data_IF_258085046943
#
_entry.id   IF_258085046943
#
_cell.length_a   1.000
_cell.length_b   1.000
_cell.length_c   1.000
_cell.angle_alpha   90.00
_cell.angle_beta   90.00
_cell.angle_gamma   90.00
#
_symmetry.space_group_name_H-M   'P 1'
#
loop_
_entity.id
_entity.type
_entity.pdbx_description
1 polymer ?
#
# COMPACT_ATOMS: atom_id res chain seq x y z
N UNK A 1 -2.03 -4.30 1.30
CA UNK A 1 -1.30 -4.40 -0.11
C UNK A 1 0.21 -4.57 0.46
N UNK A 2 0.51 -5.64 0.74
CA UNK A 2 2.16 -5.59 1.71
C UNK A 2 3.63 -5.62 0.44
N UNK A 3 2.90 -6.32 -0.51
CA UNK A 3 4.03 -6.84 -1.48
C UNK A 3 5.60 -6.59 -1.54
N UNK A 4 5.76 -7.52 -0.30
CA UNK A 4 7.18 -8.10 0.48
C UNK A 4 8.13 -8.54 -0.55
N UNK A 5 9.35 -7.52 -0.75
CA UNK A 5 10.67 -7.54 -1.83
C UNK A 5 9.83 -7.38 -2.79
N UNK A 6 8.96 -6.72 -3.23
CA UNK A 6 8.89 -6.03 -4.82
C UNK A 6 9.80 -5.40 -5.31
N UNK A 7 10.38 -5.25 -6.01
CA UNK A 7 11.40 -4.49 -6.61
C UNK A 7 10.98 -3.37 -7.02
N UNK A 8 11.69 -2.43 -6.39
CA UNK A 8 11.29 -0.98 -6.73
C UNK A 8 11.73 -0.16 -7.95
N UNK A 9 10.74 -0.32 -9.36
CA UNK A 9 11.38 0.19 -10.55
C UNK A 9 11.58 0.92 -10.75
N UNK A 10 12.87 1.07 -11.68
CA UNK A 10 13.39 2.63 -12.38
C UNK A 10 14.63 3.02 -11.24
N UNK A 11 15.19 2.41 -10.22
CA UNK A 11 15.95 2.73 -9.27
C UNK A 11 17.19 2.15 -9.77
N UNK A 12 17.34 0.93 -10.14
CA UNK A 12 18.31 0.27 -10.47
C UNK A 12 19.43 1.05 -11.69
N UNK A 13 20.58 0.97 -10.57
CA UNK A 13 22.12 1.95 -11.43
C UNK A 13 22.52 3.31 -10.64
N UNK A 14 21.59 3.76 -9.77
CA UNK A 14 21.85 4.45 -9.18
C UNK A 14 23.18 3.98 -7.41
N UNK A 15 23.69 4.49 -6.87
CA UNK A 15 24.69 3.81 -5.75
C UNK A 15 24.58 2.87 -5.63
N UNK A 16 25.21 2.09 -5.19
CA UNK A 16 24.88 0.61 -4.19
C UNK A 16 24.16 0.35 -3.02
N UNK A 17 24.34 2.19 -2.32
CA UNK A 17 24.04 2.27 -0.47
C UNK A 17 22.80 2.22 -0.91
N UNK A 18 22.32 3.16 -2.23
CA UNK A 18 20.90 3.85 -2.35
C UNK A 18 20.31 2.36 -2.91
N UNK A 19 20.28 1.46 -4.14
CA UNK A 19 20.32 0.22 -4.47
C UNK A 19 19.49 -0.77 -2.87
N UNK A 20 20.80 -0.83 -2.19
CA UNK A 20 20.52 -1.83 -0.85
C UNK A 20 19.24 -0.82 -0.01
N UNK A 21 19.16 0.34 0.12
CA UNK A 21 18.14 0.21 1.39
C UNK A 21 16.36 0.42 0.05
N UNK A 22 17.01 0.59 -1.27
CA UNK A 22 15.73 0.67 -1.50
C UNK A 22 14.90 -1.01 -1.55
N UNK A 23 16.22 -1.86 -1.62
CA UNK A 23 15.85 -3.06 -1.46
C UNK A 23 14.80 -3.85 -0.65
N UNK A 24 15.52 -3.26 0.91
CA UNK A 24 15.09 -3.42 2.32
C UNK A 24 13.97 -2.49 2.55
N UNK A 25 13.48 -1.63 1.66
CA UNK A 25 12.22 -0.47 1.92
C UNK A 25 11.03 -1.23 2.65
N UNK A 26 10.66 -2.08 1.69
CA UNK A 26 9.53 -2.74 1.80
C UNK A 26 9.20 -3.84 3.52
N UNK A 27 10.53 -4.55 3.70
CA UNK A 27 10.66 -5.35 4.69
C UNK A 27 10.95 -4.10 5.94
N UNK A 28 11.59 -2.66 5.80
CA UNK A 28 11.21 -2.01 6.82
C UNK A 28 10.21 -1.43 7.27
N UNK A 29 9.57 -1.59 6.22
CA UNK A 29 8.09 -0.87 6.10
C UNK A 29 7.29 -1.78 6.90
N UNK A 30 7.01 -3.13 6.47
CA UNK A 30 6.79 -3.55 7.81
C UNK A 30 6.99 -4.53 8.58
N UNK A 31 8.30 -3.74 8.74
CA UNK A 31 8.09 -3.94 10.32
C UNK A 31 7.53 -2.71 11.06
N UNK A 32 7.77 -1.60 11.17
CA UNK A 32 7.17 -0.57 11.23
C UNK A 32 5.26 -0.90 10.90
N UNK A 33 5.11 -1.62 10.61
CA UNK A 33 3.54 -2.12 10.43
C UNK A 33 3.53 -2.69 11.61
N UNK A 34 3.97 -4.02 11.81
CA UNK A 34 4.17 -4.49 13.15
C UNK A 34 4.73 -4.18 13.96
N UNK A 35 5.56 -2.86 14.30
CA UNK A 35 5.84 -1.94 15.42
C UNK A 35 4.58 -1.31 16.19
N UNK A 36 3.96 -0.47 15.16
CA UNK A 36 2.63 0.16 15.36
C UNK A 36 1.66 -0.50 15.66
N UNK A 37 1.05 -1.99 15.48
CA UNK A 37 0.10 -2.62 15.72
C UNK A 37 0.36 -3.22 17.45
N UNK A 38 1.74 -3.67 17.99
CA UNK A 38 2.43 -3.85 18.87
C UNK A 38 1.96 -2.60 19.71
N UNK A 39 2.37 -1.54 19.52
CA UNK A 39 2.68 -0.40 20.33
C UNK A 39 1.43 0.64 20.33
N UNK A 40 -0.03 0.23 19.41
CA UNK A 40 -1.10 0.78 19.66
C UNK A 40 -1.88 0.07 20.45
N UNK A 41 -1.57 -0.92 20.73
CA UNK A 41 -2.07 -2.32 21.81
C UNK A 41 -3.28 -2.78 20.67
N UNK A 42 -3.33 -3.03 19.23
CA UNK A 42 -4.25 -3.78 18.31
C UNK A 42 -4.35 -5.29 19.07
N UNK A 43 -6.13 -5.06 19.26
CA UNK A 43 -6.60 -6.45 19.25
C UNK A 43 -6.53 -7.39 18.15
N UNK A 44 -6.08 -6.55 16.73
CA UNK A 44 -5.97 -7.55 15.53
C UNK A 44 -5.70 -6.69 14.33
N UNK A 45 -5.46 -7.45 13.48
CA UNK A 45 -4.80 -6.84 11.94
C UNK A 45 -5.54 -7.23 10.93
N UNK A 46 -5.90 -6.45 9.96
CA UNK A 46 -6.39 -6.85 8.73
C UNK A 46 -5.70 -6.95 7.27
N UNK A 47 -5.52 -7.92 6.66
CA UNK A 47 -4.53 -7.43 5.72
C UNK A 47 -5.29 -8.64 4.49
N UNK A 48 -5.83 -7.33 3.71
CA UNK A 48 -6.95 -7.06 2.43
C UNK A 48 -5.64 -7.74 1.36
N UNK A 49 -5.14 -8.48 1.53
CA UNK A 49 -4.44 -9.68 0.00
C UNK A 49 -3.08 -8.49 -0.63
N UNK A 50 -2.63 -9.48 -1.14
CA UNK A 50 -1.38 -8.72 -2.08
C UNK A 50 -0.05 -9.15 -1.02
N UNK A 51 0.02 -9.60 -0.39
CA UNK A 51 1.27 -9.65 0.49
C UNK A 51 2.62 -10.11 0.24
N UNK A 52 2.73 -10.45 -1.26
CA UNK A 52 3.64 -11.22 -1.81
C UNK A 52 3.51 -10.25 -3.40
N UNK A 53 4.61 -10.08 -4.15
CA UNK A 53 4.66 -9.70 -5.39
C UNK A 53 4.62 -11.22 -6.21
N UNK A 54 4.00 -12.00 -6.61
CA UNK A 54 3.25 -13.06 -7.78
C UNK A 54 4.29 -14.02 -7.03
N UNK A 55 5.02 -14.47 -7.92
CA UNK A 55 6.12 -16.01 -7.20
C UNK A 55 7.14 -15.89 -6.18
N UNK A 56 7.15 -16.55 -5.37
CA UNK A 56 7.97 -15.74 -4.09
C UNK A 56 9.36 -16.88 -4.66
N UNK A 57 10.53 -15.45 -5.38
CA UNK A 57 11.52 -15.74 -5.81
C UNK A 57 12.75 -16.31 -4.91
N UNK A 58 12.59 -16.21 -3.51
CA UNK A 58 12.93 -16.59 -2.65
C UNK A 58 12.45 -16.65 -1.41
N UNK A 59 12.27 -18.05 -0.55
CA UNK A 59 11.73 -18.18 0.44
C UNK A 59 12.14 -16.96 2.16
N UNK A 60 13.10 -16.76 1.91
CA UNK A 60 13.57 -15.84 2.90
C UNK A 60 12.42 -14.87 3.02
N UNK A 61 12.09 -14.39 1.81
CA UNK A 61 10.58 -13.37 2.12
C UNK A 61 9.49 -14.29 3.20
N UNK A 62 9.37 -15.37 2.56
CA UNK A 62 8.18 -16.08 3.44
C UNK A 62 8.46 -16.14 5.04
N UNK A 63 9.94 -16.18 5.19
CA UNK A 63 10.29 -16.83 6.46
C UNK A 63 10.29 -15.43 7.12
N UNK A 64 10.79 -14.00 6.87
CA UNK A 64 10.74 -12.69 7.03
C UNK A 64 8.84 -12.45 7.62
N UNK A 65 7.68 -12.33 6.86
CA UNK A 65 6.75 -12.67 6.93
C UNK A 65 6.51 -13.48 7.96
N UNK A 66 6.47 -14.75 8.37
CA UNK A 66 6.05 -15.63 9.22
C UNK A 66 6.90 -15.10 10.87
N UNK A 67 8.26 -14.42 10.70
CA UNK A 67 8.60 -13.64 11.89
C UNK A 67 7.92 -12.50 12.43
N UNK A 68 7.17 -11.79 11.25
CA UNK A 68 6.72 -10.62 12.18
C UNK A 68 5.39 -10.91 12.19
N UNK A 69 4.46 -12.18 11.91
CA UNK A 69 3.43 -12.89 12.80
C UNK A 69 3.44 -13.22 14.18
N UNK A 70 4.79 -14.20 14.14
CA UNK A 70 5.25 -14.39 15.47
C UNK A 70 5.48 -13.49 16.34
N UNK A 71 5.68 -12.39 16.07
CA UNK A 71 6.03 -10.66 16.90
C UNK A 71 4.36 -10.62 17.40
N UNK A 72 3.76 -10.75 16.28
CA UNK A 72 2.01 -10.24 16.33
C UNK A 72 1.68 -11.41 17.85
N UNK A 73 1.89 -12.72 17.02
CA UNK A 73 1.36 -13.86 18.02
C UNK A 73 2.04 -13.62 19.85
N UNK A 74 3.28 -12.68 19.99
CA UNK A 74 3.92 -13.11 21.32
C UNK A 74 2.84 -11.36 22.04
N UNK A 75 2.48 -10.49 20.98
CA UNK A 75 1.95 -9.62 21.59
C UNK A 75 0.57 -9.75 21.77
N UNK A 76 -0.42 -11.10 21.59
CA UNK A 76 -1.11 -11.65 21.80
C UNK A 76 -2.29 -10.77 20.54
N UNK A 77 -1.55 -10.32 19.48
CA UNK A 77 -2.34 -9.99 18.23
C UNK A 77 -3.09 -10.80 17.24
N UNK A 78 -4.05 -11.33 17.01
CA UNK A 78 -4.80 -12.16 15.56
C UNK A 78 -4.39 -11.56 14.62
N UNK A 79 -4.36 -12.35 13.52
CA UNK A 79 -4.37 -11.59 12.10
C UNK A 79 -5.63 -12.18 11.11
N UNK A 80 -6.30 -11.55 10.69
CA UNK A 80 -6.94 -12.10 9.60
C UNK A 80 -7.22 -11.81 8.51
N UNK A 81 -6.29 -12.39 6.90
CA UNK A 81 -6.51 -12.31 6.12
C UNK A 81 -6.98 -12.89 4.88
N UNK A 82 -7.21 -12.20 3.71
CA UNK A 82 -7.40 -12.66 2.09
C UNK A 82 -6.25 -12.76 1.58
N UNK A 83 -6.43 -13.47 0.53
CA UNK A 83 -5.36 -13.74 -0.44
C UNK A 83 -5.95 -12.48 -2.02
N UNK A 84 -5.13 -11.84 -2.33
CA UNK A 84 -5.01 -11.32 -3.48
C UNK A 84 -4.78 -12.08 -4.93
N UNK A 85 -5.08 -10.86 -5.86
CA UNK A 85 -4.69 -12.08 -7.44
C UNK A 85 -2.98 -11.84 -7.40
N UNK A 86 -1.82 -11.66 -6.97
CA UNK A 86 -0.67 -12.15 -6.78
C UNK A 86 -0.63 -12.99 -5.42
N UNK A 87 -0.86 -13.13 -4.45
CA UNK A 87 -0.94 -14.69 -3.15
C UNK A 87 -1.39 -15.18 -4.77
N UNK A 88 -2.42 -15.59 -5.00
CA UNK A 88 -3.38 -16.62 -5.81
C UNK A 88 -2.98 -17.25 -6.38
N UNK A 89 -1.61 -16.66 -7.36
CA UNK A 89 -0.39 -17.33 -8.16
C UNK A 89 1.04 -18.01 -7.66
N UNK A 90 0.44 -17.48 -6.47
CA UNK A 90 1.58 -17.89 -5.93
C UNK A 90 1.91 -19.25 -5.08
N UNK A 91 2.80 -20.39 -5.78
CA UNK A 91 1.99 -21.41 -5.36
C UNK A 91 3.08 -22.01 -3.99
N UNK A 92 3.56 -21.25 -3.57
CA UNK A 92 4.57 -21.67 -2.01
C UNK A 92 4.00 -20.41 -0.79
N UNK A 93 2.50 -19.29 -1.14
CA UNK A 93 2.34 -19.20 0.36
C UNK A 93 1.36 -20.01 0.58
N UNK A 94 0.51 -21.26 0.15
CA UNK A 94 -0.26 -22.60 0.42
C UNK A 94 0.75 -23.52 1.28
N UNK A 95 2.13 -23.03 1.23
CA UNK A 95 3.18 -24.29 1.95
C UNK A 95 3.60 -23.57 2.79
N UNK A 96 3.18 -22.02 3.37
CA UNK A 96 3.96 -21.19 5.13
C UNK A 96 3.21 -22.18 5.83
N UNK A 97 4.09 -22.71 6.93
CA UNK A 97 3.56 -23.16 7.80
C UNK A 97 3.12 -21.61 9.04
N UNK A 98 2.21 -20.99 8.85
CA UNK A 98 1.85 -19.90 9.26
C UNK A 98 1.15 -20.28 10.85
N UNK A 99 1.94 -19.22 11.85
CA UNK A 99 1.57 -19.22 13.37
C UNK A 99 -0.32 -19.32 13.69
N UNK A 100 -0.45 -19.77 15.08
CA UNK A 100 -1.92 -19.94 15.19
C UNK A 100 -2.36 -18.85 15.14
N UNK A 101 -2.45 -18.07 15.16
CA UNK A 101 -2.72 -16.33 15.29
C UNK A 101 -3.10 -15.87 14.09
N UNK A 102 -2.87 -16.55 12.48
CA UNK A 102 -2.89 -16.36 11.34
C UNK A 102 -3.92 -16.69 11.11
N UNK A 103 -5.43 -16.21 10.84
CA UNK A 103 -6.87 -16.93 9.80
C UNK A 103 -6.54 -16.55 8.32
N UNK A 104 -6.24 -17.41 7.49
CA UNK A 104 -6.78 -17.04 6.18
C UNK A 104 -7.90 -17.20 5.49
N UNK A 105 -8.44 -16.57 5.28
CA UNK A 105 -9.71 -16.82 4.55
C UNK A 105 -10.09 -17.97 3.21
N UNK A 106 -10.80 -18.38 3.41
CA UNK A 106 -11.06 -19.37 2.40
C UNK A 106 -11.20 -18.90 1.16
N UNK A 107 -10.51 -20.06 0.05
CA UNK A 107 -10.73 -19.47 -1.66
C UNK A 107 -12.23 -19.69 -2.08
N UNK A 108 -12.68 -20.38 -1.64
CA UNK A 108 -14.10 -21.25 -2.11
C UNK A 108 -15.27 -20.07 -1.82
N UNK A 109 -15.37 -20.06 -0.77
CA UNK A 109 -16.69 -19.27 -0.19
C UNK A 109 -16.21 -18.11 0.81
N UNK A 110 -17.08 -17.26 0.88
CA UNK A 110 -16.50 -16.20 2.26
C UNK A 110 -16.84 -17.09 3.64
N UNK A 111 -16.08 -16.59 4.44
CA UNK A 111 -15.90 -17.09 6.10
C UNK A 111 -16.40 -15.77 7.02
N UNK A 112 -16.93 -16.25 7.96
CA UNK A 112 -16.71 -15.44 9.44
C UNK A 112 -15.84 -16.22 10.22
N UNK A 113 -15.04 -15.16 10.62
CA UNK A 113 -14.85 -15.64 12.22
C UNK A 113 -15.30 -14.57 13.28
N UNK A 114 -15.43 -14.80 14.13
CA UNK A 114 -16.39 -14.18 15.55
C UNK A 114 -14.85 -14.49 16.68
N UNK A 115 -14.83 -12.66 17.07
CA UNK A 115 -14.33 -12.51 18.09
C UNK A 115 -15.21 -11.54 19.13
N UNK A 116 -15.83 -12.72 20.03
CA UNK A 116 -16.76 -12.26 20.67
C UNK A 116 -16.50 -11.61 22.19
N UNK A 117 -15.37 -11.86 22.58
CA UNK A 117 -14.54 -11.18 23.25
C UNK A 117 -14.52 -9.83 23.19
N UNK A 118 -14.87 -9.17 21.85
CA UNK A 118 -14.31 -7.90 21.35
C UNK A 118 -15.47 -7.24 20.69
N UNK A 119 -16.63 -8.49 20.84
CA UNK A 119 -18.08 -7.97 19.78
C UNK A 119 -17.93 -7.60 18.69
N UNK A 120 -16.63 -8.86 17.33
CA UNK A 120 -16.66 -8.46 16.37
C UNK A 120 -16.77 -9.65 15.51
N UNK A 121 -17.46 -9.44 14.33
CA UNK A 121 -17.33 -10.28 13.30
C UNK A 121 -16.65 -9.81 11.90
N UNK A 122 -15.60 -10.96 11.65
CA UNK A 122 -15.07 -9.78 10.79
C UNK A 122 -15.18 -11.37 9.37
N UNK A 123 -15.62 -10.72 8.14
CA UNK A 123 -15.83 -11.97 7.12
C UNK A 123 -15.03 -11.73 5.83
N UNK A 124 -14.77 -12.86 4.91
CA UNK A 124 -13.82 -12.54 4.10
C UNK A 124 -13.66 -13.93 2.89
N UNK A 125 -13.06 -13.30 1.90
CA UNK A 125 -12.63 -14.49 0.83
C UNK A 125 -11.58 -14.40 -0.36
N UNK A 126 -10.81 -15.01 -0.03
CA UNK A 126 -9.93 -15.17 -0.47
C UNK A 126 -9.80 -15.12 -2.34
N UNK A 127 -8.84 -14.74 -2.79
CA UNK A 127 -8.89 -15.13 -4.46
C UNK A 127 -8.83 -16.73 -4.77
N UNK A 128 -9.46 -17.06 -5.59
CA UNK A 128 -9.58 -18.67 -5.82
C UNK A 128 -8.60 -18.62 -7.51
N UNK A 129 -8.17 -18.01 -8.14
CA UNK A 129 -7.47 -17.14 -9.04
C UNK A 129 -6.67 -15.74 -9.30
N UNK A 130 -5.90 -15.60 -10.20
CA UNK A 130 -5.31 -14.36 -10.09
C UNK A 130 -6.19 -13.65 -11.08
N UNK A 131 -7.36 -13.87 -12.08
CA UNK A 131 -7.81 -12.88 -12.89
C UNK A 131 -8.95 -13.37 -12.58
N UNK A 132 -9.07 -12.91 -11.56
CA UNK A 132 -10.98 -12.85 -10.89
C UNK A 132 -11.89 -11.84 -11.04
N UNK A 133 -12.88 -11.92 -12.56
CA UNK A 133 -13.71 -11.06 -12.85
C UNK A 133 -15.13 -10.82 -12.00
N UNK A 134 -15.46 -12.14 -11.54
CA UNK A 134 -16.57 -12.14 -10.60
C UNK A 134 -16.64 -11.14 -9.51
N UNK A 135 -17.93 -10.47 -9.27
CA UNK A 135 -18.59 -10.12 -7.92
C UNK A 135 -18.29 -10.82 -6.76
N UNK A 136 -16.82 -10.71 -5.27
CA UNK A 136 -16.49 -11.52 -4.69
C UNK A 136 -17.65 -10.71 -3.60
N UNK A 137 -17.67 -9.55 -3.70
CA UNK A 137 -18.85 -9.13 -2.48
C UNK A 137 -20.49 -9.26 -2.51
N UNK A 138 -20.90 -10.24 -3.65
CA UNK A 138 -21.83 -10.99 -3.47
C UNK A 138 -22.27 -11.92 -2.47
N UNK A 139 -21.01 -12.49 -2.70
CA UNK A 139 -20.95 -13.88 -1.64
C UNK A 139 -20.81 -14.08 -0.33
N UNK A 140 -20.66 -12.59 -0.10
CA UNK A 140 -20.25 -12.69 1.66
C UNK A 140 -22.04 -13.00 2.67
N UNK A 141 -21.34 -13.50 3.54
CA UNK A 141 -22.54 -13.77 4.37
C UNK A 141 -23.64 -12.15 5.01
N UNK A 142 -24.80 -12.40 5.32
CA UNK A 142 -25.32 -11.65 6.23
C UNK A 142 -24.56 -11.09 7.29
N UNK A 143 -24.50 -9.58 7.59
CA UNK A 143 -23.69 -9.09 9.02
C UNK A 143 -24.55 -9.98 10.05
N UNK A 144 -23.71 -10.66 11.28
CA UNK A 144 -23.53 -11.25 12.40
C UNK A 144 -24.33 -10.32 13.27
N UNK A 145 -25.55 -10.59 13.61
CA UNK A 145 -26.46 -9.63 14.65
C UNK A 145 -25.65 -9.44 15.83
N UNK A 146 -25.85 -8.42 16.45
CA UNK A 146 -25.18 -7.71 17.89
C UNK A 146 -23.41 -7.76 17.71
N UNK A 147 -22.95 -7.67 16.68
CA UNK A 147 -21.44 -7.66 16.30
C UNK A 147 -21.49 -6.00 15.53
N UNK A 148 -20.06 -5.86 15.65
CA UNK A 148 -19.64 -4.92 14.77
C UNK A 148 -18.91 -6.13 13.30
N UNK A 149 -19.65 -5.68 12.55
CA UNK A 149 -19.12 -6.38 11.32
C UNK A 149 -18.19 -5.57 10.36
N UNK A 150 -17.07 -6.84 9.93
CA UNK A 150 -15.67 -6.01 9.15
C UNK A 150 -15.77 -6.85 8.15
N UNK A 151 -15.86 -6.65 6.68
CA UNK A 151 -15.94 -6.84 5.72
C UNK A 151 -14.55 -6.88 4.90
N UNK A 152 -13.36 -8.14 4.70
CA UNK A 152 -12.02 -7.76 4.02
C UNK A 152 -12.19 -8.32 2.93
N UNK A 153 -11.78 -7.70 2.02
CA UNK A 153 -12.14 -8.06 0.44
C UNK A 153 -10.87 -7.16 -0.44
N UNK A 154 -9.82 -8.08 -1.25
CA UNK A 154 -9.43 -7.34 -2.45
C UNK A 154 -10.30 -7.36 -3.43
N UNK A 155 -10.27 -6.14 -4.33
CA UNK A 155 -11.64 -5.85 -5.11
C UNK A 155 -10.87 -4.53 -5.56
N UNK A 156 -10.96 -4.24 -6.95
CA UNK A 156 -11.13 -2.88 -7.76
C UNK A 156 -12.80 -1.80 -7.59
N UNK A 157 -12.99 -1.66 -6.69
CA UNK A 157 -14.30 -0.85 -6.15
C UNK A 157 -14.10 0.45 -7.14
N UNK A 158 -15.37 0.55 -7.49
CA UNK A 158 -15.84 1.74 -8.34
C UNK A 158 -15.26 3.30 -7.52
N UNK A 159 -15.09 4.23 -7.99
CA UNK A 159 -14.57 5.30 -7.87
C UNK A 159 -13.32 5.44 -7.05
N UNK A 160 -12.29 4.61 -6.91
CA UNK A 160 -11.16 4.13 -6.86
C UNK A 160 -10.11 4.45 -7.93
N UNK A 161 -9.47 5.78 -7.38
CA UNK A 161 -8.29 6.01 -7.98
C UNK A 161 -7.01 4.98 -8.41
N UNK A 162 -6.43 5.42 -10.00
CA UNK A 162 -5.42 4.04 -10.52
C UNK A 162 -5.65 3.28 -11.61
N UNK A 163 -4.55 2.60 -12.17
CA UNK A 163 -4.57 2.25 -13.58
C UNK A 163 -4.54 0.70 -12.83
N UNK A 164 -5.61 0.27 -11.94
CA UNK A 164 -5.11 -1.33 -11.97
C UNK A 164 -6.11 -2.05 -12.90
N UNK A 165 -5.86 -3.19 -13.02
CA UNK A 165 -6.69 -4.27 -13.85
C UNK A 165 -8.13 -4.41 -12.86
N UNK A 166 -9.43 -4.28 -13.54
CA UNK A 166 -10.60 -4.49 -12.82
C UNK A 166 -11.05 -5.95 -11.88
N UNK A 167 -10.13 -6.59 -11.38
CA UNK A 167 -10.24 -7.69 -10.55
C UNK A 167 -11.54 -7.33 -9.74
N UNK A 168 -12.36 -8.80 -9.33
CA UNK A 168 -13.92 -8.63 -8.23
C UNK A 168 -14.28 -7.61 -8.25
N UNK A 169 -14.67 -7.11 -9.25
CA UNK A 169 -15.37 -5.61 -9.44
C UNK A 169 -16.52 -5.74 -8.89
N UNK A 170 -16.76 -4.34 -7.27
CA UNK A 170 -17.79 -3.53 -6.68
C UNK A 170 -18.18 -2.58 -6.92
N UNK A 171 -19.32 -2.39 -6.11
CA UNK A 171 -19.42 -0.91 -5.88
C UNK A 171 -19.74 0.05 -4.82
N UNK A 172 -19.76 0.99 -4.52
CA UNK A 172 -19.39 1.25 -2.73
C UNK A 172 -20.93 1.45 -2.24
N UNK A 173 -22.02 1.67 -3.47
CA UNK A 173 -23.26 0.97 -3.16
C UNK A 173 -23.47 -0.29 -2.64
N UNK A 174 -23.56 -1.45 -3.54
CA UNK A 174 -23.62 -2.35 -3.01
C UNK A 174 -22.82 -2.30 -1.69
N UNK A 175 -21.19 -2.69 -1.03
CA UNK A 175 -21.29 -2.61 0.44
C UNK A 175 -21.78 -1.81 1.24
N UNK A 176 -22.72 -0.72 1.18
CA UNK A 176 -22.93 -0.09 2.13
C UNK A 176 -24.26 -0.77 2.71
N UNK A 177 -24.96 -1.51 1.10
CA UNK A 177 -26.78 -2.05 1.17
C UNK A 177 -26.28 -3.40 2.03
N UNK A 178 -25.19 -4.00 1.53
CA UNK A 178 -24.87 -5.49 2.50
C UNK A 178 -24.69 -5.13 3.91
N UNK A 179 -24.79 -4.22 4.86
CA UNK A 179 -25.24 -4.21 6.42
C UNK A 179 -24.07 -4.23 7.39
N UNK A 180 -22.82 -4.37 6.77
CA UNK A 180 -21.25 -4.24 7.46
C UNK A 180 -20.99 -2.97 8.18
N UNK A 181 -20.48 -2.92 9.20
CA UNK A 181 -20.24 -1.47 9.94
C UNK A 181 -19.03 -0.80 9.08
N UNK A 182 -17.79 -1.86 8.98
CA UNK A 182 -16.88 -1.63 8.34
C UNK A 182 -16.38 -2.14 6.95
N UNK A 183 -15.86 -2.28 5.94
CA UNK A 183 -14.91 -2.69 4.47
C UNK A 183 -13.23 -2.34 4.58
N UNK A 184 -12.96 -3.18 5.15
CA UNK A 184 -11.40 -3.41 4.43
C UNK A 184 -10.73 -3.65 3.25
N UNK A 185 -10.17 -2.59 2.56
CA UNK A 185 -10.29 -3.09 0.99
C UNK A 185 -9.05 -3.15 0.76
N UNK A 186 -8.45 -4.43 -0.52
CA UNK A 186 -7.09 -4.44 -0.85
C UNK A 186 -7.01 -3.93 -2.39
N UNK A 187 -6.09 -4.13 -3.14
CA UNK A 187 -5.64 -3.96 -4.55
C UNK A 187 -5.53 -2.72 -5.23
N UNK A 188 -5.93 -1.47 -4.57
CA UNK A 188 -5.84 0.40 -4.83
C UNK A 188 -4.74 0.68 -4.03
N UNK A 189 -3.60 0.86 -4.47
CA UNK A 189 -2.01 1.21 -3.61
C UNK A 189 -2.28 2.42 -3.11
N UNK A 190 -3.22 3.38 -3.68
CA UNK A 190 -3.52 5.27 -3.09
C UNK A 190 -4.54 4.69 -1.90
N UNK A 191 -4.25 5.45 -0.35
CA UNK A 191 -5.23 5.64 0.20
C UNK A 191 -6.38 6.03 -0.30
N UNK A 192 -7.83 6.07 -0.07
CA UNK A 192 -9.01 6.36 0.09
C UNK A 192 -9.76 6.02 1.07
N UNK A 193 -10.86 6.94 1.03
CA UNK A 193 -11.93 6.43 1.58
C UNK A 193 -13.39 6.59 0.86
N UNK A 194 -14.16 5.67 0.59
CA UNK A 194 -14.83 5.72 -0.51
C UNK A 194 -16.69 6.02 -0.06
N UNK A 195 -16.78 5.38 1.27
CA UNK A 195 -17.56 5.99 2.12
C UNK A 195 -17.42 6.21 4.02
N UNK A 196 -17.97 6.75 4.63
CA UNK A 196 -17.77 6.73 5.58
C UNK A 196 -19.10 6.22 6.72
N UNK A 197 -20.31 5.76 6.45
CA UNK A 197 -21.33 5.06 6.62
C UNK A 197 -21.72 4.31 5.85
N UNK A 198 -21.57 2.82 5.76
CA UNK A 198 -19.97 2.18 6.60
C UNK A 198 -18.96 3.10 5.78
N UNK A 199 -17.73 2.77 6.76
CA UNK A 199 -16.34 3.08 6.43
C UNK A 199 -15.98 2.08 5.26
N UNK A 200 -15.66 2.87 4.18
CA UNK A 200 -15.15 1.70 3.01
C UNK A 200 -14.34 2.40 2.62
N UNK A 201 -13.03 1.22 3.05
CA UNK A 201 -11.17 2.15 3.41
C UNK A 201 -10.43 1.23 2.34
N UNK A 202 -9.44 2.18 1.69
CA UNK A 202 -8.24 1.50 0.61
C UNK A 202 -7.54 1.78 1.86
N UNK A 203 -6.21 1.20 2.65
CA UNK A 203 -5.42 1.97 3.34
C UNK A 203 -4.48 2.32 2.28
N UNK A 204 -4.29 1.85 1.16
CA UNK A 204 -3.22 1.92 -0.42
C UNK A 204 -1.85 0.97 0.15
N UNK A 205 -1.18 0.53 -0.55
CA UNK A 205 -0.11 -0.25 -0.47
C UNK A 205 1.32 0.62 0.77
N UNK A 206 1.67 -0.44 1.63
CA UNK A 206 2.65 -0.22 2.68
C UNK A 206 3.52 0.52 2.48
N UNK A 207 4.54 0.19 1.08
CA UNK A 207 5.54 0.73 0.58
C UNK A 207 5.75 1.16 -1.24
N UNK A 208 5.71 2.81 -1.42
CA UNK A 208 5.44 3.00 -3.03
C UNK A 208 6.19 2.44 -3.60
N UNK A 209 6.29 1.51 -4.90
CA UNK A 209 7.42 0.57 -6.12
C UNK A 209 7.54 1.60 -7.48
N UNK A 210 6.98 2.37 -7.16
CA UNK A 210 7.76 3.45 -8.57
C UNK A 210 6.59 4.47 -8.45
N UNK A 211 7.18 5.72 -9.47
CA UNK A 211 6.92 6.70 -9.87
C UNK A 211 5.89 7.29 -10.01
N UNK A 212 4.47 6.53 -9.87
CA UNK A 212 3.08 6.65 -9.52
C UNK A 212 2.59 6.34 -8.18
N UNK A 213 3.62 6.00 -7.48
CA UNK A 213 3.00 5.66 -6.61
C UNK A 213 3.38 6.57 -4.96
N UNK A 214 3.01 7.47 -5.45
CA UNK A 214 3.32 8.56 -4.42
C UNK A 214 2.86 9.78 -3.17
N UNK A 215 3.39 10.27 -2.63
CA UNK A 215 2.83 10.61 -1.44
C UNK A 215 3.21 9.17 -0.15
N UNK A 216 2.35 9.64 0.75
CA UNK A 216 2.75 9.01 2.04
C UNK A 216 1.80 7.58 1.80
N UNK A 217 2.54 6.20 2.38
CA UNK A 217 2.22 4.54 2.36
C UNK A 217 2.24 4.40 3.44
N UNK A 218 1.16 3.39 4.01
CA UNK A 218 1.29 2.66 5.01
C UNK A 218 -0.11 1.48 5.57
N UNK A 219 -0.56 2.15 6.66
CA UNK A 219 -1.84 1.25 7.11
C UNK A 219 -2.87 2.63 7.59
N UNK A 220 -4.26 1.81 7.98
CA UNK A 220 -5.12 2.51 8.43
C UNK A 220 -5.07 1.59 9.86
N UNK A 221 -5.07 2.96 10.64
CA UNK A 221 -5.23 2.65 12.19
C UNK A 221 -6.76 3.40 13.01
N UNK A 222 -7.22 2.25 13.03
CA UNK A 222 -9.08 2.54 13.32
C UNK A 222 -9.38 1.96 14.85
N UNK A 223 -10.09 2.75 15.50
CA UNK A 223 -10.31 2.78 16.60
C UNK A 223 -11.58 2.78 17.15
N UNK A 224 -12.77 1.42 17.61
CA UNK A 224 -13.89 1.28 17.18
C UNK A 224 -14.36 1.44 19.37
N UNK A 225 -15.47 1.79 19.47
CA UNK A 225 -15.88 2.13 20.72
C UNK A 225 -17.79 1.81 20.79
N UNK A 226 -17.99 1.04 21.67
CA UNK A 226 -19.72 1.17 21.25
C UNK A 226 -20.01 0.47 20.08
N UNK A 227 -19.82 -0.27 19.33
CA UNK A 227 -19.68 -0.98 17.76
C UNK A 227 -19.73 0.50 16.85
N UNK A 228 -18.82 1.86 17.07
CA UNK A 228 -18.96 2.71 16.35
C UNK A 228 -17.48 3.04 15.92
N UNK A 229 -16.87 3.35 14.94
CA UNK A 229 -15.62 3.99 14.66
C UNK A 229 -15.56 5.49 15.42
N UNK A 230 -14.66 5.77 15.92
CA UNK A 230 -14.35 6.79 16.80
C UNK A 230 -12.95 7.33 16.03
N UNK A 231 -12.37 6.56 15.27
CA UNK A 231 -11.08 6.98 15.22
C UNK A 231 -10.48 6.51 13.58
N UNK A 232 -10.31 6.93 12.93
CA UNK A 232 -9.67 6.56 11.63
C UNK A 232 -8.51 7.29 10.95
N UNK A 233 -7.35 6.34 11.42
CA UNK A 233 -6.16 7.63 10.81
C UNK A 233 -5.20 6.88 9.88
N UNK A 234 -4.79 7.41 8.96
CA UNK A 234 -3.43 6.81 7.46
C UNK A 234 -2.33 7.08 8.39
N UNK A 235 -1.60 5.80 8.64
CA UNK A 235 -0.26 6.01 9.45
C UNK A 235 0.68 5.83 8.42
N UNK A 236 1.30 6.81 8.16
CA UNK A 236 2.62 6.70 7.17
C UNK A 236 3.82 5.62 7.51
N UNK A 237 4.09 4.55 7.06
CA UNK A 237 4.78 3.66 7.35
C UNK A 237 5.97 3.27 6.08
N UNK A 238 5.91 3.96 5.14
CA UNK A 238 6.74 4.28 4.39
C UNK A 238 8.49 4.26 4.72
N UNK A 239 9.54 3.54 4.24
CA UNK A 239 10.35 4.18 4.33
C UNK A 239 11.45 4.69 3.35
N UNK A 240 10.91 5.07 2.06
CA UNK A 240 11.08 5.59 1.01
C UNK A 240 9.70 6.29 0.66
N UNK A 241 9.78 7.58 0.07
CA UNK A 241 8.70 8.40 -0.33
C UNK A 241 9.05 8.57 -1.95
N UNK A 242 8.21 8.24 -2.50
CA UNK A 242 7.99 8.86 -3.97
C UNK A 242 7.27 9.94 -4.37
N UNK A 243 7.95 10.99 -5.05
CA UNK A 243 7.64 12.21 -5.75
C UNK A 243 7.31 12.30 -6.86
N UNK A 244 6.69 13.00 -7.95
CA UNK A 244 7.02 13.80 -9.11
C UNK A 244 6.38 14.49 -9.29
N UNK A 245 7.44 15.55 -9.46
CA UNK A 245 7.26 16.95 -9.53
C UNK A 245 7.40 17.28 -11.32
N UNK A 246 6.93 18.31 -11.66
CA UNK A 246 6.82 19.00 -12.95
C UNK A 246 7.63 20.68 -12.64
N UNK A 247 8.34 20.65 -12.98
CA UNK A 247 8.73 22.02 -13.54
C UNK A 247 8.25 22.63 -14.55
N UNK A 248 7.56 24.27 -14.64
CA UNK A 248 7.58 24.40 -15.28
C UNK A 248 8.44 25.66 -15.27
N UNK A 249 9.45 25.80 -16.94
CA UNK A 249 10.86 26.36 -17.08
C UNK A 249 10.68 27.48 -18.07
N UNK A 250 9.56 28.17 -18.39
CA UNK A 250 8.85 29.10 -19.20
C UNK A 250 9.38 30.09 -18.80
N UNK A 251 10.15 30.94 -19.10
CA UNK A 251 10.64 32.17 -19.06
C UNK A 251 11.95 32.33 -18.37
N UNK A 252 12.45 31.46 -17.97
CA UNK A 252 13.75 31.20 -17.63
C UNK A 252 15.05 31.18 -18.74
N UNK A 253 15.70 32.06 -18.75
CA UNK A 253 16.63 32.55 -19.85
C UNK A 253 18.50 31.64 -19.75
N UNK A 254 18.42 31.42 -18.42
CA UNK A 254 19.98 31.36 -18.44
C UNK A 254 19.83 30.13 -17.58
N UNK A 255 21.06 28.83 -17.81
CA UNK A 255 21.52 27.94 -17.09
C UNK A 255 21.44 27.73 -15.27
N UNK A 256 21.95 28.73 -14.62
CA UNK A 256 21.71 29.31 -13.48
C UNK A 256 20.05 29.11 -12.92
N UNK A 257 19.61 30.11 -13.26
CA UNK A 257 18.31 30.28 -13.22
C UNK A 257 17.35 29.06 -13.19
N UNK A 258 17.47 28.06 -14.21
CA UNK A 258 17.25 26.94 -14.47
C UNK A 258 17.21 25.76 -13.29
N UNK A 259 18.22 25.64 -12.82
CA UNK A 259 18.72 25.16 -11.86
C UNK A 259 18.12 25.37 -10.46
N UNK A 260 18.25 26.61 -10.35
CA UNK A 260 17.42 27.54 -9.15
C UNK A 260 16.28 27.06 -8.66
N UNK A 261 15.61 27.19 -9.95
CA UNK A 261 14.37 27.22 -10.24
C UNK A 261 14.10 25.29 -10.28
N UNK A 262 15.04 24.46 -10.33
CA UNK A 262 14.68 22.69 -10.17
C UNK A 262 14.88 22.66 -8.84
N UNK A 263 15.71 23.48 -8.45
CA UNK A 263 16.67 23.00 -6.94
C UNK A 263 15.39 23.73 -5.89
N UNK A 264 14.75 24.80 -5.77
CA UNK A 264 13.51 25.27 -5.10
C UNK A 264 12.27 23.99 -4.92
N UNK A 265 11.79 23.45 -6.31
CA UNK A 265 10.83 22.19 -6.33
C UNK A 265 11.25 20.82 -5.55
N UNK A 266 12.40 20.72 -5.69
CA UNK A 266 12.97 19.24 -4.89
C UNK A 266 13.43 19.65 -3.96
N UNK A 267 13.49 21.24 -2.53
CA UNK A 267 13.93 21.26 -1.89
C UNK A 267 11.90 21.49 -0.97
N UNK A 268 10.91 21.70 -1.72
CA UNK A 268 9.76 21.41 -1.20
C UNK A 268 9.21 20.15 -1.50
N UNK A 269 9.76 18.77 -2.10
CA UNK A 269 9.29 17.72 -2.41
C UNK A 269 10.50 17.45 -1.06
N UNK A 270 10.96 17.18 -0.79
CA UNK A 270 11.69 16.96 0.25
C UNK A 270 11.57 17.41 1.67
N UNK A 271 10.83 18.26 1.74
CA UNK A 271 10.18 19.05 2.75
C UNK A 271 8.84 18.13 3.11
N UNK A 272 8.24 17.62 1.91
CA UNK A 272 6.73 16.48 1.92
C UNK A 272 7.14 15.35 1.82
N UNK A 273 8.47 14.99 2.36
CA UNK A 273 9.07 13.96 2.99
C UNK A 273 9.22 13.32 3.58
N UNK A 274 8.86 14.18 4.76
CA UNK A 274 8.97 13.73 6.35
C UNK A 274 9.94 13.48 7.01
N UNK A 275 11.03 13.82 6.33
CA UNK A 275 12.59 13.38 6.82
C UNK A 275 12.59 11.57 5.79
N UNK A 276 11.61 10.96 5.17
CA UNK A 276 12.44 10.00 4.51
C UNK A 276 13.03 10.55 3.56
N UNK A 277 13.59 9.37 2.59
CA UNK A 277 14.47 9.11 1.47
C UNK A 277 13.75 9.64 0.49
N UNK A 278 14.09 10.50 -0.39
CA UNK A 278 12.81 11.12 -1.17
C UNK A 278 13.38 10.02 -2.81
N UNK A 279 12.60 9.00 -3.45
CA UNK A 279 12.66 8.97 -5.30
C UNK A 279 11.91 9.80 -6.12
N UNK A 280 12.19 10.79 -6.76
CA UNK A 280 12.16 11.72 -7.38
C UNK A 280 11.89 11.29 -9.04
N UNK A 281 10.70 11.35 -9.17
CA UNK A 281 10.63 11.61 -10.82
C UNK A 281 10.56 13.16 -11.04
N UNK A 282 11.75 14.19 -12.25
CA UNK A 282 11.02 15.22 -12.36
C UNK A 282 11.03 14.88 -14.17
N UNK A 283 10.04 16.47 -14.10
CA UNK A 283 9.61 16.26 -15.37
C UNK A 283 9.81 17.85 -15.61
N UNK A 284 10.61 18.12 -16.41
CA UNK A 284 10.68 19.49 -17.00
C UNK A 284 9.52 20.20 -18.15
N UNK A 285 8.90 20.65 -18.56
CA UNK A 285 8.20 21.40 -19.19
C UNK A 285 8.18 22.58 -19.05
N UNK A 286 6.92 23.69 -20.60
CA UNK A 286 7.14 24.80 -20.87
C UNK A 286 8.53 24.81 -21.97
N UNK A 287 8.14 26.27 -22.00
CA UNK A 287 8.88 26.94 -23.35
C UNK A 287 10.16 28.14 -22.99
N UNK A 288 11.10 27.57 -23.36
CA UNK A 288 12.82 28.46 -22.85
C UNK A 288 13.66 28.63 -24.12
N UNK A 289 14.70 29.63 -24.46
CA UNK A 289 15.20 29.59 -25.11
C UNK A 289 16.43 28.51 -25.39
N UNK A 290 16.70 27.89 -24.11
CA UNK A 290 17.62 26.80 -23.80
C UNK A 290 17.44 25.66 -24.40
N UNK A 291 16.32 25.22 -24.76
CA UNK A 291 15.73 24.34 -24.70
C UNK A 291 16.74 23.23 -25.94
N UNK A 292 17.28 23.84 -27.02
CA UNK A 292 18.09 23.07 -28.04
C UNK A 292 19.36 22.59 -27.13
N UNK A 293 19.96 23.61 -26.48
CA UNK A 293 21.21 23.16 -25.65
C UNK A 293 20.54 21.97 -24.94
N UNK A 294 19.45 21.94 -23.70
CA UNK A 294 19.19 21.21 -22.86
C UNK A 294 18.97 19.80 -23.87
N UNK A 295 18.33 19.55 -25.05
CA UNK A 295 18.63 18.12 -25.53
C UNK A 295 19.88 17.57 -26.62
N UNK A 296 20.52 18.84 -26.33
CA UNK A 296 21.97 18.38 -27.21
C UNK A 296 23.07 18.16 -25.61
N UNK A 297 22.96 18.69 -25.04
CA UNK A 297 23.83 18.38 -24.04
C UNK A 297 22.82 17.60 -22.14
N UNK A 298 21.82 16.90 -22.96
CA UNK A 298 21.22 16.09 -21.96
C UNK A 298 21.77 15.70 -20.84
N UNK A 299 23.00 14.75 -21.53
CA UNK A 299 23.65 14.15 -19.96
C UNK A 299 23.75 14.98 -18.91
N UNK A 300 24.42 15.96 -19.48
CA UNK A 300 25.24 17.27 -18.49
C UNK A 300 24.59 17.81 -17.75
N UNK A 301 23.27 18.21 -18.58
CA UNK A 301 22.04 18.99 -17.91
C UNK A 301 21.71 17.69 -16.92
N UNK A 302 21.43 16.45 -16.97
CA UNK A 302 21.38 15.19 -15.97
C UNK A 302 22.21 15.38 -14.65
N UNK A 303 23.47 15.40 -15.28
CA UNK A 303 24.23 15.38 -13.96
C UNK A 303 24.49 16.64 -13.46
N UNK A 304 23.86 18.18 -13.70
CA UNK A 304 23.97 18.96 -12.89
C UNK A 304 22.52 18.90 -11.66
N UNK A 305 21.49 18.17 -12.51
CA UNK A 305 20.42 18.37 -11.17
C UNK A 305 20.68 16.97 -10.44
N UNK A 306 21.45 16.19 -10.84
CA UNK A 306 22.05 14.92 -9.65
C UNK A 306 22.49 15.67 -8.58
N UNK A 307 23.61 16.89 -8.88
CA UNK A 307 23.97 17.07 -8.34
C UNK A 307 23.10 18.14 -6.85
N UNK A 308 21.97 18.61 -7.19
CA UNK A 308 21.32 19.05 -6.69
C UNK A 308 20.33 18.39 -5.60
N UNK A 309 20.96 17.71 -5.62
CA UNK A 309 20.34 15.86 -4.99
C UNK A 309 20.84 15.56 -3.77
N UNK A 310 22.39 15.61 -3.61
CA UNK A 310 23.38 15.96 -2.63
C UNK A 310 23.22 16.49 -1.52
#
# INVERSE_FOLDING_TARGET
>A
DLHLDSPLLGLAGKSAEYAARVEAASREAFDNLVALAIDEGCRFMLLAGDIFDGDLRNFQTGLYFMEGMRRLDEAGISVFMVLGNHDSANRFADKLSLSGNVHVFPKTKAATHRLDDVGVAIHGRSFPRPDVSEDLAREYPAATEALFNIGVLHTACAGSEGHHARYAPCTPEQLTNHGYDYWALGHVHAHAVLGEHPHIVYPGNLQGRHPRETGPKGAVLIKVNDGRVTSLEHRALDVVRWASITVDVSGTSDHPELLDLIRGHIAQGAEQADGRPLALRLTVTGTTPLHSRLILERTAFREDVETLLA
#
